data_IF_556591700497
#
_entry.id   IF_556591700497
#
_cell.length_a   1.000
_cell.length_b   1.000
_cell.length_c   1.000
_cell.angle_alpha   90.00
_cell.angle_beta   90.00
_cell.angle_gamma   90.00
#
_symmetry.space_group_name_H-M   'P 1'
#
loop_
_entity.id
_entity.type
_entity.pdbx_description
1 polymer ?
#
# COMPACT_ATOMS: atom_id res chain seq x y z
N UNK A 1 -12.22 -21.74 -4.65
CA UNK A 1 -13.00 -20.50 -5.23
C UNK A 1 -13.48 -20.51 -3.71
N UNK A 2 -13.43 -21.16 -2.22
CA UNK A 2 -14.03 -21.31 -0.86
C UNK A 2 -12.46 -20.16 -0.94
N UNK A 3 -11.38 -19.27 -0.64
CA UNK A 3 -10.84 -19.02 -0.24
C UNK A 3 -11.00 -17.27 -0.44
N UNK A 4 -12.05 -16.70 -1.79
CA UNK A 4 -12.19 -15.46 -1.92
C UNK A 4 -13.39 -15.02 -0.99
N UNK A 5 -14.52 -16.15 -0.55
CA UNK A 5 -15.35 -15.63 0.07
C UNK A 5 -14.71 -15.34 1.55
N UNK A 6 -13.75 -16.30 2.31
CA UNK A 6 -13.16 -16.46 3.28
C UNK A 6 -12.52 -14.99 3.65
N UNK A 7 -11.89 -14.25 3.05
CA UNK A 7 -11.59 -12.92 2.53
C UNK A 7 -12.35 -11.86 2.54
N UNK A 8 -13.27 -11.75 1.58
CA UNK A 8 -14.48 -10.65 2.09
C UNK A 8 -15.00 -11.07 3.41
N UNK A 9 -14.93 -12.14 3.94
CA UNK A 9 -16.00 -12.19 5.10
C UNK A 9 -14.99 -11.29 6.15
N UNK A 10 -13.33 -11.36 6.06
CA UNK A 10 -12.60 -10.35 6.62
C UNK A 10 -12.61 -9.52 6.74
N UNK A 11 -12.71 -9.10 5.30
CA UNK A 11 -13.07 -7.13 4.85
C UNK A 11 -14.19 -6.46 5.44
N UNK A 12 -15.00 -7.55 5.41
CA UNK A 12 -16.31 -7.38 6.17
C UNK A 12 -16.45 -7.11 7.82
N UNK A 13 -15.22 -7.75 8.56
CA UNK A 13 -15.33 -7.44 9.60
C UNK A 13 -14.32 -6.72 9.95
N UNK A 14 -13.22 -5.89 9.08
CA UNK A 14 -12.48 -4.84 9.39
C UNK A 14 -13.05 -3.32 9.33
N UNK A 15 -14.36 -3.25 8.50
CA UNK A 15 -15.05 -2.15 8.90
C UNK A 15 -16.58 -2.40 9.92
N UNK A 16 -15.76 -3.57 11.06
CA UNK A 16 -17.11 -3.44 11.63
C UNK A 16 -16.83 -2.57 12.64
N UNK A 17 -18.29 -1.90 13.36
CA UNK A 17 -18.37 -0.39 14.12
C UNK A 17 -17.43 -0.76 15.79
N UNK A 18 -17.83 -2.44 16.00
CA UNK A 18 -17.07 -2.41 17.14
C UNK A 18 -15.80 -2.85 17.12
N UNK A 19 -15.20 -2.40 18.06
CA UNK A 19 -13.72 -2.63 18.15
C UNK A 19 -12.65 -3.73 17.99
N UNK A 20 -13.64 -4.57 18.66
CA UNK A 20 -13.31 -6.15 19.23
C UNK A 20 -13.47 -6.73 17.97
N UNK A 21 -13.78 -6.89 17.04
CA UNK A 21 -14.33 -7.53 15.88
C UNK A 21 -13.13 -7.35 14.88
N UNK A 22 -13.19 -5.59 14.87
CA UNK A 22 -11.97 -5.04 13.88
C UNK A 22 -10.71 -5.87 14.44
N UNK A 23 -10.19 -5.74 15.88
CA UNK A 23 -9.00 -6.60 16.43
C UNK A 23 -9.28 -7.98 15.74
N UNK A 24 -10.11 -8.51 16.06
CA UNK A 24 -9.75 -9.73 15.59
C UNK A 24 -9.35 -9.83 14.25
N UNK A 25 -10.03 -9.18 13.53
CA UNK A 25 -9.89 -9.60 12.21
C UNK A 25 -8.73 -8.60 11.71
N UNK A 26 -8.27 -8.07 12.17
CA UNK A 26 -6.75 -7.63 12.24
C UNK A 26 -5.72 -8.79 12.49
N UNK A 27 -6.00 -9.16 13.84
CA UNK A 27 -5.05 -10.18 14.21
C UNK A 27 -5.20 -11.32 12.90
N UNK A 28 -6.41 -11.93 12.69
CA UNK A 28 -6.52 -12.78 11.58
C UNK A 28 -5.72 -12.54 10.91
N UNK A 29 -6.14 -11.30 10.00
CA UNK A 29 -5.05 -11.02 9.01
C UNK A 29 -3.99 -11.16 8.83
N UNK A 30 -3.24 -10.08 9.59
CA UNK A 30 -2.06 -10.40 10.30
C UNK A 30 -0.60 -11.79 10.51
N UNK A 31 -1.69 -12.72 11.14
CA UNK A 31 -1.51 -13.83 11.05
C UNK A 31 -1.68 -14.93 10.17
N UNK A 32 -2.55 -14.43 8.61
CA UNK A 32 -2.44 -15.23 7.82
C UNK A 32 -1.51 -14.88 6.66
N UNK A 33 -1.41 -13.47 6.64
CA UNK A 33 -0.10 -12.88 6.01
C UNK A 33 1.49 -13.41 6.66
N UNK A 34 1.65 -13.40 8.15
CA UNK A 34 2.91 -13.86 8.40
C UNK A 34 3.13 -15.73 7.95
N UNK A 35 1.84 -16.55 8.30
CA UNK A 35 2.13 -17.48 7.97
C UNK A 35 1.89 -18.12 6.40
N UNK A 36 1.78 -16.76 6.05
CA UNK A 36 1.55 -17.01 4.70
C UNK A 36 0.28 -17.81 3.93
N UNK A 37 -0.60 -18.05 4.86
CA UNK A 37 -1.79 -18.43 4.30
C UNK A 37 -2.81 -17.80 3.35
N UNK A 38 -2.23 -16.38 3.17
CA UNK A 38 -2.86 -15.71 2.22
C UNK A 38 -1.38 -15.03 1.68
N UNK A 39 -1.72 -15.07 0.40
CA UNK A 39 -0.36 -14.20 -0.19
C UNK A 39 -1.41 -12.39 -0.38
N UNK A 40 -0.58 -11.65 -0.44
CA UNK A 40 -0.30 -10.02 -0.68
C UNK A 40 -1.49 -9.85 -1.93
N UNK A 41 -0.88 -10.10 -2.83
CA UNK A 41 -1.98 -10.63 -4.56
C UNK A 41 -2.76 -10.79 -4.19
N UNK A 42 -3.76 -11.42 -3.00
CA UNK A 42 -5.22 -12.25 -3.28
C UNK A 42 -5.69 -10.51 -2.15
N UNK A 43 -4.95 -9.45 -1.90
CA UNK A 43 -5.69 -8.55 -1.39
C UNK A 43 -5.64 -7.42 -2.20
N UNK A 44 -4.87 -7.18 -3.43
CA UNK A 44 -4.77 -6.23 -4.41
C UNK A 44 -6.88 -5.77 -5.02
N UNK A 45 -7.66 -6.72 -5.69
CA UNK A 45 -8.55 -6.67 -5.43
C UNK A 45 -9.71 -5.81 -4.39
N UNK A 46 -9.11 -5.95 -3.32
CA UNK A 46 -9.84 -5.47 -2.13
C UNK A 46 -9.01 -4.33 -1.65
N UNK A 47 -8.63 -4.20 -2.11
CA UNK A 47 -7.31 -2.60 -1.86
C UNK A 47 -8.64 -1.20 -1.45
N UNK A 48 -9.58 -1.01 -1.70
CA UNK A 48 -10.32 0.05 -1.76
C UNK A 48 -11.02 -0.37 -0.41
N UNK A 49 -11.49 -1.54 0.13
CA UNK A 49 -11.84 -1.50 1.49
C UNK A 49 -11.08 -1.84 2.53
N UNK A 50 -9.95 -2.64 1.86
CA UNK A 50 -8.98 -3.01 2.76
C UNK A 50 -7.93 -1.83 3.48
N UNK A 51 -7.37 -1.26 2.76
CA UNK A 51 -6.57 0.41 2.62
C UNK A 51 -7.38 1.53 3.77
N UNK A 52 -8.25 2.07 3.30
CA UNK A 52 -9.24 2.75 4.42
C UNK A 52 -8.99 2.04 5.54
N UNK A 53 -9.80 1.03 5.64
CA UNK A 53 -10.01 -0.37 7.26
C UNK A 53 -8.57 -0.15 8.18
N UNK A 54 -7.28 -0.39 7.61
CA UNK A 54 -6.37 -0.12 8.16
C UNK A 54 -5.74 1.29 8.68
N UNK A 55 -5.67 2.10 7.74
CA UNK A 55 -5.35 3.36 7.59
C UNK A 55 -6.52 4.08 9.18
N UNK A 56 -7.89 3.98 9.03
CA UNK A 56 -8.87 4.39 9.99
C UNK A 56 -8.26 3.52 11.35
N UNK A 57 -7.85 2.62 11.30
CA UNK A 57 -7.43 1.80 12.66
C UNK A 57 -6.23 2.20 13.35
N UNK A 58 -5.68 2.85 12.84
CA UNK A 58 -4.05 3.68 13.39
C UNK A 58 -4.57 4.85 14.83
N UNK A 59 -5.81 5.04 14.30
CA UNK A 59 -6.47 6.16 15.32
C UNK A 59 -7.03 5.45 16.46
N UNK A 60 -7.09 4.20 16.66
CA UNK A 60 -7.52 3.26 17.75
C UNK A 60 -6.47 2.71 18.33
N UNK A 61 -6.20 3.03 19.84
CA UNK A 61 -4.70 2.11 20.32
C UNK A 61 -4.93 0.95 20.71
N UNK A 62 -6.24 0.61 20.73
CA UNK A 62 -5.98 -0.96 20.33
C UNK A 62 -6.07 -1.68 19.43
N UNK A 63 -6.32 -0.90 18.34
CA UNK A 63 -6.08 -1.13 17.24
C UNK A 63 -4.74 -0.93 15.91
N UNK A 64 -4.00 0.27 16.81
CA UNK A 64 -3.09 0.66 16.53
C UNK A 64 -1.56 -0.32 15.66
N UNK A 65 -1.11 -0.95 16.87
CA UNK A 65 -0.05 -2.00 16.59
C UNK A 65 -0.51 -3.08 15.53
N UNK A 66 -1.40 -3.63 15.34
CA UNK A 66 -1.99 -4.34 14.49
C UNK A 66 -2.11 -4.46 13.09
N UNK A 67 -3.27 -3.06 12.78
CA UNK A 67 -3.03 -2.15 11.83
C UNK A 67 -1.74 -1.89 11.15
N UNK A 68 -0.98 -1.31 12.03
CA UNK A 68 0.54 -0.95 11.95
C UNK A 68 1.60 -1.51 11.08
N UNK A 69 1.45 -3.18 12.11
CA UNK A 69 1.98 -4.27 11.10
C UNK A 69 1.52 -4.74 9.99
N UNK A 70 0.21 -4.73 9.68
CA UNK A 70 -0.04 -5.59 8.78
C UNK A 70 0.42 -4.19 7.23
N UNK A 71 0.08 -3.19 7.66
CA UNK A 71 1.13 -1.61 6.83
C UNK A 71 2.33 -2.24 6.37
N UNK A 72 3.02 -2.50 7.43
CA UNK A 72 4.07 -3.10 6.79
C UNK A 72 4.43 -4.34 5.79
N UNK A 73 3.49 -4.93 6.07
CA UNK A 73 3.68 -6.64 5.43
C UNK A 73 3.69 -6.42 4.13
N UNK A 74 2.57 -5.55 3.59
CA UNK A 74 2.11 -4.44 2.46
C UNK A 74 3.01 -3.44 2.08
N UNK A 75 3.64 -2.54 2.14
CA UNK A 75 4.77 -2.38 2.22
C UNK A 75 5.90 -2.73 1.79
N UNK A 76 6.35 -4.18 2.29
CA UNK A 76 7.62 -5.16 2.23
C UNK A 76 6.81 -5.83 0.81
N UNK A 77 5.85 -6.39 0.68
CA UNK A 77 5.49 -6.39 -0.57
C UNK A 77 6.01 -6.32 -1.99
N UNK A 78 6.03 -5.06 -2.00
CA UNK A 78 6.68 -4.59 -2.93
C UNK A 78 5.85 -4.39 -4.32
N UNK A 79 4.67 -4.76 -3.97
CA UNK A 79 3.57 -4.30 -4.98
C UNK A 79 3.29 -3.18 -5.03
N UNK A 80 3.27 -2.46 -6.46
CA UNK A 80 3.16 -0.97 -6.87
C UNK A 80 2.04 -1.22 -6.70
N UNK A 81 1.20 -1.38 -6.72
CA UNK A 81 -0.78 -1.39 -6.99
C UNK A 81 -1.07 -1.50 -5.05
N UNK A 82 -0.47 -1.75 -4.50
CA UNK A 82 -0.67 -1.65 -3.25
C UNK A 82 -0.18 -0.40 -2.50
N UNK A 83 1.29 -0.13 -2.73
CA UNK A 83 2.19 0.89 -2.44
C UNK A 83 0.69 2.38 -2.81
N UNK A 84 0.76 2.20 -4.23
CA UNK A 84 -0.16 2.88 -5.46
C UNK A 84 -1.17 4.17 -4.44
N UNK A 85 -1.96 2.69 -4.08
CA UNK A 85 -3.17 2.70 -3.12
C UNK A 85 -3.01 3.31 -2.18
N UNK A 86 -1.63 2.95 -0.96
CA UNK A 86 -1.56 3.67 0.17
C UNK A 86 -1.60 4.87 0.00
N UNK A 87 -0.81 5.16 -0.96
CA UNK A 87 -1.14 6.58 -1.52
C UNK A 87 -1.91 7.35 -1.51
N UNK A 88 -2.57 6.66 -2.46
CA UNK A 88 -4.15 7.35 -3.06
C UNK A 88 -4.98 7.69 -1.78
N UNK A 89 -5.35 6.77 -1.14
CA UNK A 89 -5.96 6.14 0.31
C UNK A 89 -5.10 7.64 1.51
N UNK A 90 -4.32 8.27 1.07
CA UNK A 90 -4.03 9.23 2.10
C UNK A 90 -3.10 8.98 2.92
N UNK A 91 -2.46 7.81 3.10
CA UNK A 91 -1.53 7.22 3.72
C UNK A 91 0.01 8.16 4.49
N UNK A 92 -0.08 8.91 3.93
CA UNK A 92 1.20 10.14 4.35
C UNK A 92 0.55 10.78 5.43
N UNK A 93 -0.83 11.38 5.31
CA UNK A 93 -1.35 11.87 6.47
C UNK A 93 -2.27 10.89 7.73
N UNK A 94 -2.08 10.05 7.31
CA UNK A 94 -2.22 8.96 8.85
C UNK A 94 -1.18 8.60 9.55
N UNK A 95 -0.32 8.05 8.47
CA UNK A 95 0.81 7.70 9.45
C UNK A 95 1.29 8.79 10.22
N UNK A 96 1.92 10.37 9.42
CA UNK A 96 2.10 11.23 9.96
C UNK A 96 1.13 11.57 11.58
N UNK A 97 0.20 11.72 11.55
CA UNK A 97 -0.86 11.71 12.22
C UNK A 97 -0.43 10.72 13.69
N UNK A 98 -0.58 9.62 13.13
CA UNK A 98 -0.10 8.48 14.20
C UNK A 98 0.95 8.89 14.65
N UNK A 99 2.41 8.82 13.77
CA UNK A 99 3.65 8.85 14.82
C UNK A 99 3.71 9.97 15.41
N UNK A 100 2.84 11.20 15.21
CA UNK A 100 2.70 12.47 16.13
C UNK A 100 2.21 11.44 17.85
N UNK A 101 0.89 11.59 17.40
CA UNK A 101 0.51 10.16 18.28
C UNK A 101 1.32 9.77 19.52
N UNK A 102 1.74 8.88 19.22
CA UNK A 102 2.58 7.76 19.80
C UNK A 102 4.01 7.75 19.85
N UNK A 103 4.77 8.44 20.46
CA UNK A 103 6.58 8.41 20.51
C UNK A 103 7.15 7.08 20.21
N UNK A 104 7.03 6.43 21.24
CA UNK A 104 7.06 4.59 21.32
C UNK A 104 6.92 4.38 19.80
N UNK A 105 6.17 4.44 18.80
CA UNK A 105 5.91 3.74 17.61
C UNK A 105 6.49 5.27 16.37
N UNK A 106 6.70 6.32 17.00
CA UNK A 106 7.32 6.81 15.95
C UNK A 106 8.36 6.68 14.61
N UNK A 107 9.42 6.04 15.32
CA UNK A 107 10.38 5.93 14.14
C UNK A 107 9.64 4.83 13.03
N UNK A 108 9.13 4.15 13.76
CA UNK A 108 8.27 2.85 12.98
C UNK A 108 7.27 3.50 11.73
N UNK A 109 6.69 4.22 11.95
CA UNK A 109 5.74 5.17 11.20
C UNK A 109 6.86 6.12 10.39
N UNK A 110 7.72 6.58 10.38
CA UNK A 110 8.31 7.10 9.81
C UNK A 110 9.12 6.55 8.58
N UNK A 111 9.81 5.02 9.06
CA UNK A 111 10.26 4.39 8.39
C UNK A 111 8.96 3.91 7.15
N UNK A 112 7.84 3.40 7.81
CA UNK A 112 6.93 2.74 6.69
C UNK A 112 6.42 4.13 6.05
N UNK A 113 6.47 5.39 5.60
CA UNK A 113 6.28 6.39 5.20
C UNK A 113 7.06 6.54 3.66
N UNK A 114 9.02 6.38 4.84
CA UNK A 114 9.82 6.33 3.39
C UNK A 114 9.64 4.94 2.49
N UNK A 115 9.47 4.45 3.09
CA UNK A 115 9.22 2.53 2.15
C UNK A 115 7.73 3.25 1.03
N UNK A 116 7.12 3.69 1.46
CA UNK A 116 5.47 3.74 0.70
C UNK A 116 6.05 5.33 -0.52
N UNK A 117 6.83 6.46 -0.10
CA UNK A 117 7.16 7.34 -1.23
C UNK A 117 8.48 6.97 -1.41
N UNK A 118 9.39 6.36 -1.09
CA UNK A 118 10.63 6.17 -1.87
C UNK A 118 10.38 5.52 -3.20
N UNK A 119 9.67 4.69 -2.98
CA UNK A 119 9.04 3.70 -4.21
C UNK A 119 8.47 4.68 -5.67
N UNK A 120 7.47 5.61 -5.34
CA UNK A 120 7.63 6.12 -5.91
C UNK A 120 8.05 7.33 -6.66
N UNK A 121 9.39 7.24 -6.30
CA UNK A 121 10.90 8.03 -6.68
C UNK A 121 11.06 7.13 -7.67
N UNK A 122 11.42 5.94 -7.50
CA UNK A 122 11.86 5.12 -8.32
C UNK A 122 10.92 5.01 -9.88
N UNK A 123 9.27 4.52 -9.71
CA UNK A 123 8.67 4.17 -10.61
C UNK A 123 8.62 5.59 -11.38
N UNK A 124 8.56 7.07 -10.87
CA UNK A 124 8.52 8.15 -11.46
C UNK A 124 10.11 8.24 -12.30
N UNK A 125 11.06 8.14 -11.76
CA UNK A 125 11.88 8.32 -12.35
C UNK A 125 11.77 7.13 -13.87
N UNK A 126 11.89 5.97 -13.65
CA UNK A 126 11.91 4.82 -14.52
C UNK A 126 10.82 5.57 -15.79
N UNK A 127 9.65 5.84 -15.41
CA UNK A 127 8.77 6.62 -16.50
C UNK A 127 9.10 7.82 -17.02
N UNK A 128 9.63 8.26 -16.22
CA UNK A 128 10.82 9.59 -17.36
C UNK A 128 11.44 8.97 -18.41
N UNK A 129 12.08 8.18 -17.99
CA UNK A 129 13.07 7.54 -18.93
C UNK A 129 12.59 6.84 -19.79
N UNK A 130 11.74 6.26 -19.74
CA UNK A 130 10.86 5.22 -21.10
C UNK A 130 10.72 6.20 -21.61
N UNK A 131 9.73 7.69 -21.36
CA UNK A 131 9.60 8.80 -22.25
C UNK A 131 10.75 9.44 -22.53
N UNK A 132 11.86 9.88 -21.69
CA UNK A 132 13.13 10.07 -22.93
C UNK A 132 13.53 9.46 -23.90
N UNK A 133 13.88 8.17 -23.14
CA UNK A 133 13.89 7.38 -24.81
C UNK A 133 13.02 7.47 -25.85
N UNK A 134 12.46 7.01 -25.68
CA UNK A 134 10.83 7.18 -26.74
C UNK A 134 10.69 7.94 -27.64
N UNK A 135 11.09 9.35 -26.57
CA UNK A 135 11.00 10.46 -27.24
C UNK A 135 12.30 10.98 -28.13
N UNK A 136 13.78 10.33 -27.79
CA UNK A 136 14.91 10.46 -28.67
C UNK A 136 14.75 9.04 -30.01
N UNK A 137 14.00 8.48 -29.57
CA UNK A 137 14.15 7.69 -31.37
C UNK A 137 13.20 8.06 -32.01
N UNK A 138 11.75 9.31 -31.79
CA UNK A 138 10.66 10.01 -32.76
C UNK A 138 11.97 11.28 -33.08
N UNK A 139 12.58 11.60 -32.64
CA UNK A 139 13.67 12.66 -33.19
C UNK A 139 14.58 11.95 -34.52
N UNK A 140 15.13 10.93 -34.14
CA UNK A 140 15.89 10.16 -34.93
C UNK A 140 15.29 9.78 -36.33
N UNK A 141 13.98 9.26 -36.17
CA UNK A 141 13.01 8.76 -37.36
C UNK A 141 12.73 10.26 -37.95
N UNK A 142 12.39 11.29 -37.28
CA UNK A 142 12.38 12.47 -38.33
C UNK A 142 13.62 13.50 -39.11
N UNK A 143 14.52 13.42 -38.65
CA UNK A 143 15.90 13.95 -38.88
C UNK A 143 16.38 12.64 -40.21
N UNK A 144 15.90 11.63 -40.27
CA UNK A 144 16.36 10.60 -41.36
C UNK A 144 15.25 10.62 -42.39
N UNK A 145 14.33 11.59 -42.53
CA UNK A 145 13.23 11.75 -43.56
C UNK A 145 13.57 13.35 -43.86
N UNK A 146 13.55 13.91 -43.01
CA UNK A 146 13.86 15.47 -43.58
C UNK A 146 15.62 15.58 -44.45
N UNK A 147 16.41 14.32 -44.53
CA UNK A 147 17.29 14.27 -44.71
C UNK A 147 17.06 13.07 -46.44
N UNK A 148 15.73 13.25 -46.82
CA UNK A 148 15.59 12.06 -47.44
C UNK A 148 14.51 12.86 -48.91
N UNK A 149 14.44 14.56 -48.73
CA UNK A 149 13.87 15.27 -49.75
C UNK A 149 14.58 16.46 -50.06
#
# INVERSE_FOLDING_TARGET
MEDAGRLDALVLKLRHPLPKIRLRALRSLLFKLRERLIHWRELEPLQSSVIPSLLTSLKDPALELSALHVLQLLAQSGSTILLSSLQHFGAAQSLQRAANGNQELQETYEKLLRQIYVTKLVSTVEQELEQLERNADEIDERDIRGCMS
#
